data_IF_785690982546
#
_entry.id   IF_785690982546
#
_cell.length_a   1.000
_cell.length_b   1.000
_cell.length_c   1.000
_cell.angle_alpha   90.00
_cell.angle_beta   90.00
_cell.angle_gamma   90.00
#
_symmetry.space_group_name_H-M   'P 1'
#
loop_
_entity.id
_entity.type
_entity.pdbx_description
1 polymer ?
#
# COMPACT_ATOMS: atom_id res chain seq x y z
N UNK A 1 -13.46 14.31 2.24
CA UNK A 1 -13.50 13.17 0.62
C UNK A 1 -14.14 14.25 -0.44
N UNK A 2 -12.93 14.63 -1.24
CA UNK A 2 -13.60 14.70 -2.73
C UNK A 2 -13.77 14.26 -3.57
N UNK A 3 -14.04 14.32 -4.46
CA UNK A 3 -14.12 13.50 -5.90
C UNK A 3 -14.06 14.07 -7.23
N UNK A 4 -13.58 14.26 -7.97
CA UNK A 4 -13.10 15.43 -9.30
C UNK A 4 -13.58 14.37 -10.19
N UNK A 5 -14.10 14.25 -11.68
CA UNK A 5 -14.20 13.64 -12.60
C UNK A 5 -13.58 13.95 -13.46
N UNK A 6 -12.05 13.51 -14.47
CA UNK A 6 -11.97 13.59 -15.71
C UNK A 6 -12.03 13.20 -16.82
N UNK A 7 -11.55 12.85 -18.07
CA UNK A 7 -11.95 12.60 -19.05
C UNK A 7 -11.69 10.95 -19.23
N UNK A 8 -10.36 10.42 -18.52
CA UNK A 8 -10.08 8.86 -18.81
C UNK A 8 -10.21 8.65 -16.89
N UNK A 9 -10.14 9.16 -16.14
CA UNK A 9 -9.60 8.87 -14.81
C UNK A 9 -10.51 9.66 -13.55
N UNK A 10 -11.09 8.75 -12.43
CA UNK A 10 -11.43 9.65 -11.15
C UNK A 10 -10.25 10.07 -10.17
N UNK A 11 -10.33 11.44 -9.56
CA UNK A 11 -9.49 11.95 -8.63
C UNK A 11 -10.45 11.36 -7.59
N UNK A 12 -10.07 11.26 -6.60
CA UNK A 12 -9.94 10.84 -5.29
C UNK A 12 -9.25 10.98 -4.17
N UNK A 13 -9.46 12.57 -3.68
CA UNK A 13 -8.75 13.55 -2.73
C UNK A 13 -9.07 13.26 -1.32
N UNK A 14 -8.47 13.28 -0.14
CA UNK A 14 -8.46 13.07 1.35
C UNK A 14 -7.71 13.66 1.45
N UNK A 15 -8.06 14.96 2.95
CA UNK A 15 -7.22 14.96 3.31
C UNK A 15 -7.98 15.14 5.16
N UNK A 16 -6.96 14.96 6.09
CA UNK A 16 -7.37 14.97 7.40
C UNK A 16 -6.27 14.64 8.09
N UNK A 17 -6.54 14.63 9.73
CA UNK A 17 -5.59 13.94 10.29
C UNK A 17 -6.35 12.96 11.59
N UNK A 18 -7.30 12.47 11.39
CA UNK A 18 -7.92 11.14 11.81
C UNK A 18 -7.10 10.08 12.04
N UNK A 19 -7.10 9.52 13.29
CA UNK A 19 -6.27 8.30 13.79
C UNK A 19 -6.59 7.01 13.35
N UNK A 20 -7.98 6.84 12.60
CA UNK A 20 -8.04 5.58 11.91
C UNK A 20 -7.12 5.90 10.51
N UNK A 21 -6.55 6.75 10.13
CA UNK A 21 -5.57 6.58 9.06
C UNK A 21 -4.12 6.32 9.53
N UNK A 22 -3.78 6.94 10.72
CA UNK A 22 -2.68 6.07 11.51
C UNK A 22 -2.63 4.29 11.42
N UNK A 23 -3.57 3.95 11.09
CA UNK A 23 -3.12 2.30 11.35
C UNK A 23 -2.96 2.07 10.65
N UNK A 24 -3.78 2.42 9.16
CA UNK A 24 -3.40 2.03 7.66
C UNK A 24 -1.66 2.59 7.22
N UNK A 25 -1.65 3.75 7.33
CA UNK A 25 -0.22 4.11 7.71
C UNK A 25 1.09 3.24 7.96
N UNK A 26 0.76 3.06 9.58
CA UNK A 26 1.50 1.86 9.78
C UNK A 26 1.82 0.45 9.81
N UNK A 27 0.53 0.21 9.13
CA UNK A 27 0.85 -1.23 8.13
C UNK A 27 1.85 -0.89 7.02
N UNK A 28 1.37 0.04 6.27
CA UNK A 28 2.14 0.13 4.91
C UNK A 28 3.61 0.43 5.17
N UNK A 29 4.17 1.34 6.44
CA UNK A 29 5.32 1.80 6.69
C UNK A 29 5.84 0.54 7.18
N UNK A 30 4.95 -0.53 8.05
CA UNK A 30 5.71 -1.98 8.47
C UNK A 30 6.72 -2.89 7.59
N UNK A 31 5.18 -2.78 5.90
CA UNK A 31 6.09 -3.56 4.76
C UNK A 31 7.43 -2.97 4.77
N UNK A 32 7.41 -1.83 4.85
CA UNK A 32 8.45 -1.09 3.80
C UNK A 32 9.91 -1.10 4.82
N UNK A 33 9.59 -0.85 5.94
CA UNK A 33 10.78 -1.41 7.19
C UNK A 33 10.24 -2.09 8.70
N UNK A 34 10.64 -3.06 8.43
CA UNK A 34 9.91 -3.67 9.44
C UNK A 34 10.11 -3.24 10.99
N UNK A 35 11.63 -2.88 10.84
CA UNK A 35 11.70 -2.22 12.71
C UNK A 35 11.07 -1.02 13.18
N UNK A 36 10.35 -0.33 12.58
CA UNK A 36 10.32 1.12 12.59
C UNK A 36 8.63 0.99 13.86
N UNK A 37 8.30 -0.06 13.92
CA UNK A 37 7.24 -0.19 15.05
C UNK A 37 6.87 0.52 16.20
N UNK A 38 8.58 0.24 17.07
CA UNK A 38 8.38 1.26 18.04
C UNK A 38 7.63 2.88 17.67
N UNK A 39 8.82 3.42 16.94
CA UNK A 39 8.60 4.85 16.53
C UNK A 39 7.48 5.30 15.84
N UNK A 40 6.74 4.52 15.12
CA UNK A 40 5.53 4.68 14.66
C UNK A 40 4.29 4.83 15.50
N UNK A 41 4.59 4.10 16.76
CA UNK A 41 3.74 4.10 17.91
C UNK A 41 3.78 5.55 18.89
N UNK A 42 4.74 5.67 18.58
CA UNK A 42 5.18 7.12 19.69
C UNK A 42 4.70 8.47 18.01
N UNK A 43 4.70 8.50 16.94
CA UNK A 43 3.91 9.26 16.19
C UNK A 43 2.77 9.81 16.33
N UNK A 44 2.16 10.72 15.97
CA UNK A 44 0.67 11.16 16.06
C UNK A 44 0.33 12.07 14.44
N UNK A 45 -0.57 12.20 13.74
CA UNK A 45 -0.35 12.55 12.63
C UNK A 45 -0.75 14.13 12.51
N UNK A 46 -0.29 15.17 12.15
CA UNK A 46 -0.77 16.13 11.86
C UNK A 46 -1.47 16.33 10.88
N UNK A 47 -0.80 16.16 9.79
CA UNK A 47 -1.62 16.36 8.56
C UNK A 47 -1.47 15.15 7.32
N UNK A 48 -2.67 14.17 6.46
CA UNK A 48 -2.42 13.72 5.86
C UNK A 48 -3.16 13.62 4.29
N UNK A 49 -2.90 13.63 3.32
CA UNK A 49 -3.10 14.18 2.18
C UNK A 49 -2.82 12.32 1.58
N UNK A 50 -4.11 12.51 0.56
CA UNK A 50 -4.32 11.27 0.27
C UNK A 50 -4.94 11.25 -1.12
N UNK A 51 -4.07 10.83 -2.39
CA UNK A 51 -4.77 11.09 -3.76
C UNK A 51 -4.84 9.90 -4.41
N UNK A 52 -5.95 9.46 -5.07
CA UNK A 52 -6.09 8.16 -5.87
C UNK A 52 -6.44 9.03 -7.25
N UNK A 53 -5.70 8.02 -8.06
CA UNK A 53 -6.21 7.93 -9.95
C UNK A 53 -6.84 6.62 -9.93
N UNK A 54 -7.95 6.70 -10.48
CA UNK A 54 -8.82 5.32 -10.39
C UNK A 54 -8.78 5.54 -11.93
N UNK A 55 -9.37 4.37 -12.37
CA UNK A 55 -9.22 4.47 -14.50
C UNK A 55 -11.04 4.33 -14.47
N UNK A 56 -11.40 4.91 -15.48
CA UNK A 56 -12.76 5.09 -15.17
C UNK A 56 -13.61 4.16 -15.89
N UNK A 57 -12.68 3.47 -16.64
CA UNK A 57 -12.94 2.19 -17.63
C UNK A 57 -13.38 0.78 -16.98
N UNK A 58 -12.23 -0.01 -15.79
CA UNK A 58 -12.17 -0.58 -15.03
C UNK A 58 -12.43 -0.18 -13.36
N UNK A 59 -12.73 0.91 -13.37
CA UNK A 59 -12.75 1.36 -11.70
C UNK A 59 -11.77 0.78 -10.81
N UNK A 60 -10.81 0.47 -11.32
CA UNK A 60 -9.57 0.27 -10.52
C UNK A 60 -8.45 1.39 -10.34
N UNK A 61 -7.80 1.52 -9.32
CA UNK A 61 -6.90 2.31 -9.22
C UNK A 61 -5.30 2.50 -9.90
N UNK A 62 -5.02 3.12 -10.22
CA UNK A 62 -3.84 3.27 -11.35
C UNK A 62 -2.73 4.17 -10.21
N UNK A 63 -2.92 4.72 -9.39
CA UNK A 63 -2.09 5.31 -8.49
C UNK A 63 -2.62 6.14 -7.70
N UNK A 64 -1.65 5.61 -6.65
CA UNK A 64 -2.36 6.47 -5.14
C UNK A 64 -0.97 7.11 -4.71
N UNK A 65 -1.16 8.52 -3.96
CA UNK A 65 -0.29 9.37 -3.30
C UNK A 65 -0.36 9.64 -1.85
N UNK A 66 0.52 9.34 -0.98
CA UNK A 66 0.38 9.67 0.25
C UNK A 66 1.37 10.39 0.74
N UNK A 67 0.88 11.80 1.45
CA UNK A 67 1.74 12.72 1.80
C UNK A 67 1.33 12.66 3.08
N UNK A 68 2.21 12.53 4.32
CA UNK A 68 2.06 12.35 5.87
C UNK A 68 3.05 13.39 6.49
N UNK A 69 2.59 13.77 7.16
CA UNK A 69 3.23 14.68 8.60
C UNK A 69 2.65 14.22 9.79
N UNK A 70 4.23 13.65 10.84
CA UNK A 70 3.72 13.00 11.96
C UNK A 70 4.64 14.27 12.92
N UNK A 71 3.76 14.28 14.12
CA UNK A 71 4.61 14.34 15.73
C UNK A 71 5.01 13.67 16.16
N UNK A 72 6.76 13.56 16.86
CA UNK A 72 6.71 12.80 17.46
C UNK A 72 6.10 13.15 18.81
N UNK A 73 6.02 11.99 19.62
CA UNK A 73 5.40 12.58 20.79
C UNK A 73 6.35 11.70 22.31
N UNK A 74 6.99 12.22 23.00
CA UNK A 74 7.88 11.04 24.31
C UNK A 74 6.85 11.26 25.46
N UNK A 75 6.87 10.74 26.51
CA UNK A 75 6.02 10.28 27.66
C UNK A 75 5.14 11.57 27.88
N UNK A 76 4.44 11.42 26.53
CA UNK A 76 2.58 12.18 26.50
C UNK A 76 3.44 13.64 26.20
N UNK A 77 4.01 14.07 25.59
CA UNK A 77 4.79 15.28 25.25
C UNK A 77 5.43 15.43 23.83
N UNK A 78 5.19 16.76 23.39
CA UNK A 78 5.52 16.65 21.87
C UNK A 78 6.61 16.97 22.22
N UNK A 79 8.15 16.75 21.06
CA UNK A 79 9.12 16.87 20.85
C UNK A 79 9.23 17.67 20.08
N UNK A 80 9.25 19.00 19.81
CA UNK A 80 9.42 19.96 18.80
C UNK A 80 10.36 19.69 17.77
N UNK A 81 11.61 18.99 18.01
CA UNK A 81 12.85 19.08 17.25
C UNK A 81 12.61 17.79 16.37
N UNK A 82 11.82 17.26 16.52
CA UNK A 82 11.12 15.58 15.81
C UNK A 82 10.02 15.36 15.17
N UNK A 83 10.13 15.94 13.39
CA UNK A 83 8.86 15.43 12.76
C UNK A 83 9.44 14.08 12.32
N UNK A 84 8.42 13.45 11.18
CA UNK A 84 8.22 12.88 10.29
C UNK A 84 7.65 13.33 8.95
N UNK A 85 8.27 13.11 8.41
CA UNK A 85 7.59 14.13 6.60
C UNK A 85 7.58 12.69 5.95
N UNK A 86 6.66 11.81 5.21
CA UNK A 86 6.53 10.94 4.77
C UNK A 86 5.47 11.03 3.44
N UNK A 87 6.19 10.89 2.30
CA UNK A 87 5.78 10.23 0.84
C UNK A 87 5.68 9.19 -0.07
N UNK A 88 4.78 8.95 0.19
CA UNK A 88 4.75 6.98 -0.62
C UNK A 88 3.80 7.33 -1.92
N UNK A 89 4.65 6.61 -3.11
CA UNK A 89 3.71 6.54 -3.94
C UNK A 89 3.74 5.30 -4.70
N UNK A 90 2.47 4.85 -4.46
CA UNK A 90 2.20 3.47 -5.21
C UNK A 90 1.77 3.21 -6.81
N UNK A 91 2.07 2.66 -7.81
CA UNK A 91 1.31 2.25 -9.32
C UNK A 91 0.88 1.31 -9.11
N UNK A 92 -0.40 1.22 -9.92
CA UNK A 92 -0.65 -0.23 -10.30
C UNK A 92 -0.82 -1.05 -11.36
N UNK A 93 -0.17 -1.84 -11.72
CA UNK A 93 -0.65 -2.17 -13.27
C UNK A 93 -0.40 -3.76 -13.57
N UNK A 94 -1.17 -3.88 -14.61
CA UNK A 94 -1.23 -5.77 -14.72
C UNK A 94 -2.44 -6.07 -14.10
N UNK A 95 -3.23 -5.23 -13.47
CA UNK A 95 -4.29 -5.40 -12.77
C UNK A 95 -5.19 -6.28 -13.43
N UNK A 96 -5.81 -7.94 -13.07
CA UNK A 96 -6.19 -8.86 -13.60
C UNK A 96 -5.93 -9.59 -15.06
N UNK A 97 -4.53 -9.23 -15.52
CA UNK A 97 -2.98 -9.61 -16.68
C UNK A 97 -2.68 -11.18 -16.14
N UNK A 98 -4.14 -12.19 -15.69
CA UNK A 98 -3.59 -13.52 -15.74
C UNK A 98 -3.39 -13.98 -17.14
N UNK A 99 -1.81 -14.40 -17.69
CA UNK A 99 -1.39 -15.11 -18.40
C UNK A 99 -2.19 -16.41 -18.46
N UNK A 100 -2.50 -17.05 -19.62
CA UNK A 100 -2.99 -18.57 -20.17
C UNK A 100 -1.58 -19.22 -19.31
N UNK A 101 -2.09 -19.72 -18.49
CA UNK A 101 -1.46 -21.42 -17.98
C UNK A 101 -1.02 -22.19 -18.63
N UNK A 102 0.14 -22.33 -19.23
CA UNK A 102 0.62 -23.08 -20.49
C UNK A 102 0.99 -24.25 -19.61
N UNK A 103 0.56 -25.21 -20.32
CA UNK A 103 1.14 -26.54 -19.59
C UNK A 103 2.56 -27.14 -20.36
N UNK A 104 3.26 -27.14 -19.36
CA UNK A 104 4.44 -28.14 -20.34
C UNK A 104 4.17 -28.96 -21.02
N UNK A 105 4.94 -29.14 -22.18
CA UNK A 105 4.63 -30.26 -23.32
C UNK A 105 5.02 -31.75 -22.15
N UNK A 106 6.02 -31.62 -21.35
CA UNK A 106 6.11 -32.78 -20.32
C UNK A 106 5.19 -33.02 -19.08
N UNK A 107 4.45 -32.38 -18.58
CA UNK A 107 3.47 -32.48 -18.00
C UNK A 107 2.08 -32.85 -18.39
N UNK A 108 1.89 -32.92 -19.96
CA UNK A 108 0.72 -32.82 -20.42
C UNK A 108 -0.14 -34.32 -20.22
N UNK A 109 1.19 -35.71 -20.15
CA UNK A 109 1.37 -36.78 -19.99
C UNK A 109 1.17 -37.31 -18.30
N UNK A 110 0.70 -36.41 -18.03
CA UNK A 110 0.49 -36.69 -16.03
C UNK A 110 1.87 -37.69 -15.20
N UNK A 111 3.29 -37.85 -16.02
CA UNK A 111 4.09 -38.25 -15.71
C UNK A 111 4.89 -38.00 -14.49
N UNK A 112 4.80 -37.22 -14.14
CA UNK A 112 5.65 -36.15 -13.49
C UNK A 112 4.74 -36.41 -11.77
N UNK A 113 5.61 -36.84 -10.89
CA UNK A 113 4.33 -36.63 -9.50
C UNK A 113 4.34 -38.56 -9.28
N UNK A 114 5.36 -39.55 -9.71
CA UNK A 114 5.68 -40.41 -8.72
C UNK A 114 6.86 -40.77 -8.26
N UNK A 115 7.71 -40.49 -9.08
CA UNK A 115 9.45 -40.33 -8.22
C UNK A 115 9.64 -39.31 -7.32
N UNK A 116 9.28 -38.35 -6.87
CA UNK A 116 10.14 -37.31 -5.94
C UNK A 116 8.94 -37.68 -4.48
N UNK A 117 8.02 -38.81 -4.23
CA UNK A 117 7.53 -39.04 -2.98
C UNK A 117 8.04 -40.30 -2.23
N UNK A 118 9.17 -41.15 -2.42
CA UNK A 118 9.94 -41.34 -1.80
C UNK A 118 10.60 -41.08 -0.62
N UNK A 119 10.05 -40.69 0.30
CA UNK A 119 10.66 -40.44 1.66
C UNK A 119 11.23 -41.34 2.34
N UNK A 120 12.71 -41.08 2.11
CA UNK A 120 13.47 -42.04 2.65
C UNK A 120 14.29 -41.37 4.13
#
# INVERSE_FOLDING_TARGET
>A
MKVSEQDFFYEVNYSGSDLSVKEVLAKITTLIQPDIDRLIKQLLPEKIEVKYIIDKKTFLPIECKIKAKFAYFKDGKRVDSVSLDEEITVKYSEINEVEEIIIPEEAKDGKFIEDELSYN
#
